data_IF_295259867145
#
_entry.id   IF_295259867145
#
_cell.length_a   1.000
_cell.length_b   1.000
_cell.length_c   1.000
_cell.angle_alpha   90.00
_cell.angle_beta   90.00
_cell.angle_gamma   90.00
#
_symmetry.space_group_name_H-M   'P 1'
#
loop_
_entity.id
_entity.type
_entity.pdbx_description
1 polymer ?
#
# COMPACT_ATOMS: atom_id res chain seq x y z
N UNK A 1 -45.30 -3.81 -28.99
CA UNK A 1 -45.94 -3.99 -29.77
C UNK A 1 -47.14 -5.14 -29.78
N UNK A 2 -48.85 -5.17 -29.91
CA UNK A 2 -49.44 -5.60 -29.31
C UNK A 2 -50.04 -6.55 -30.37
N UNK A 3 -49.89 -7.82 -29.75
CA UNK A 3 -50.36 -9.25 -30.48
C UNK A 3 -50.84 -10.30 -29.33
N UNK A 4 -52.06 -10.31 -28.71
CA UNK A 4 -53.50 -9.91 -30.10
C UNK A 4 -53.85 -12.00 -30.05
N UNK A 5 -54.66 -12.09 -28.32
CA UNK A 5 -55.19 -13.95 -28.91
C UNK A 5 -55.94 -13.59 -28.13
N UNK A 6 -57.56 -13.36 -28.68
CA UNK A 6 -58.76 -13.78 -28.01
C UNK A 6 -59.04 -15.37 -27.59
N UNK A 7 -60.00 -15.56 -26.51
CA UNK A 7 -60.66 -16.68 -26.18
C UNK A 7 -61.78 -16.83 -26.93
N UNK A 8 -61.78 -17.77 -28.08
CA UNK A 8 -62.81 -17.87 -28.40
C UNK A 8 -63.96 -18.41 -27.67
N UNK A 9 -65.51 -17.78 -27.57
CA UNK A 9 -66.36 -18.88 -26.97
C UNK A 9 -66.64 -19.49 -28.20
N UNK A 10 -67.07 -20.47 -27.51
CA UNK A 10 -68.09 -21.51 -28.79
C UNK A 10 -68.94 -22.20 -28.43
N UNK A 11 -70.08 -21.70 -28.23
CA UNK A 11 -71.40 -22.60 -27.46
C UNK A 11 -71.76 -24.07 -28.46
N UNK A 12 -71.30 -25.35 -27.86
CA UNK A 12 -71.94 -26.37 -28.17
C UNK A 12 -72.45 -27.68 -27.02
N UNK A 13 -73.18 -27.23 -26.26
CA UNK A 13 -73.87 -28.23 -25.28
C UNK A 13 -74.82 -28.70 -26.51
N UNK A 14 -74.53 -29.94 -27.06
CA UNK A 14 -75.18 -30.68 -28.20
C UNK A 14 -75.48 -31.82 -27.39
N UNK A 15 -76.94 -32.36 -26.50
CA UNK A 15 -77.46 -33.16 -26.00
C UNK A 15 -77.62 -34.44 -27.04
N UNK A 16 -76.87 -35.54 -27.10
CA UNK A 16 -77.13 -36.88 -27.76
C UNK A 16 -77.35 -37.99 -26.86
N UNK A 17 -78.12 -37.52 -26.00
CA UNK A 17 -78.98 -39.21 -25.27
C UNK A 17 -79.34 -39.86 -26.60
N UNK A 18 -78.54 -40.85 -26.89
CA UNK A 18 -78.56 -42.22 -27.83
C UNK A 18 -78.92 -43.60 -27.32
N UNK A 19 -80.04 -44.09 -26.23
CA UNK A 19 -80.75 -45.40 -26.16
C UNK A 19 -79.50 -46.32 -25.70
N UNK A 20 -79.83 -46.46 -24.79
CA UNK A 20 -79.11 -48.00 -23.85
C UNK A 20 -80.38 -48.62 -24.46
N UNK A 21 -79.85 -49.84 -25.44
CA UNK A 21 -80.66 -51.24 -25.27
C UNK A 21 -79.94 -51.97 -26.74
N UNK A 22 -78.66 -52.83 -25.82
CA UNK A 22 -79.24 -54.64 -26.80
C UNK A 22 -77.86 -55.31 -26.23
N UNK A 23 -77.99 -56.34 -25.42
CA UNK A 23 -76.62 -57.45 -25.69
C UNK A 23 -75.91 -57.23 -24.01
N UNK A 24 -76.42 -58.16 -22.95
CA UNK A 24 -75.70 -58.58 -21.87
C UNK A 24 -74.36 -58.91 -22.73
N UNK A 25 -73.20 -58.95 -22.15
CA UNK A 25 -71.79 -59.56 -21.89
C UNK A 25 -71.20 -58.78 -21.00
N UNK A 26 -71.02 -59.57 -19.63
CA UNK A 26 -69.41 -59.90 -19.01
C UNK A 26 -69.50 -58.53 -17.88
N UNK A 27 -69.65 -58.17 -16.99
CA UNK A 27 -69.72 -56.90 -15.72
C UNK A 27 -67.96 -57.42 -15.27
N UNK A 28 -67.28 -58.15 -15.61
CA UNK A 28 -65.97 -58.04 -15.35
C UNK A 28 -64.57 -58.35 -16.34
N UNK A 29 -64.56 -57.43 -17.54
CA UNK A 29 -63.86 -56.69 -18.39
C UNK A 29 -64.45 -55.10 -18.67
N UNK A 30 -63.59 -54.23 -18.07
CA UNK A 30 -63.67 -52.93 -18.71
C UNK A 30 -63.54 -53.02 -20.22
N UNK A 31 -64.12 -52.36 -21.57
CA UNK A 31 -63.56 -52.78 -22.70
C UNK A 31 -61.79 -51.97 -22.12
N UNK A 32 -60.92 -52.44 -22.52
CA UNK A 32 -59.60 -52.07 -22.86
C UNK A 32 -59.34 -50.88 -23.31
N UNK A 33 -60.53 -50.08 -24.24
CA UNK A 33 -60.55 -48.54 -24.55
C UNK A 33 -60.73 -47.67 -23.07
N UNK A 34 -61.71 -48.19 -22.85
CA UNK A 34 -62.28 -47.61 -21.29
C UNK A 34 -60.70 -47.31 -20.08
N UNK A 35 -60.46 -48.16 -20.14
CA UNK A 35 -59.55 -48.37 -19.55
C UNK A 35 -57.88 -47.70 -19.77
N UNK A 36 -57.87 -47.64 -21.10
CA UNK A 36 -57.26 -47.08 -22.27
C UNK A 36 -56.84 -45.25 -21.63
N UNK A 37 -58.49 -45.08 -21.99
CA UNK A 37 -59.13 -43.86 -21.66
C UNK A 37 -58.54 -43.18 -20.24
N UNK A 38 -58.82 -43.67 -18.81
CA UNK A 38 -58.56 -43.46 -17.36
C UNK A 38 -56.93 -43.39 -17.54
N UNK A 39 -56.50 -44.04 -18.48
CA UNK A 39 -54.70 -43.66 -18.47
C UNK A 39 -54.37 -42.51 -18.90
N UNK A 40 -55.52 -42.09 -20.12
CA UNK A 40 -54.92 -41.00 -21.40
C UNK A 40 -55.18 -39.84 -20.21
N UNK A 41 -56.26 -39.94 -19.54
CA UNK A 41 -56.95 -38.98 -18.49
C UNK A 41 -56.14 -38.59 -17.16
N UNK A 42 -55.29 -39.63 -16.83
CA UNK A 42 -54.55 -39.44 -15.81
C UNK A 42 -53.12 -38.92 -16.06
N UNK A 43 -52.74 -39.34 -17.73
CA UNK A 43 -51.79 -39.00 -17.86
C UNK A 43 -51.73 -37.38 -18.18
N UNK A 44 -53.35 -36.68 -18.42
CA UNK A 44 -53.36 -35.37 -19.10
C UNK A 44 -53.37 -34.70 -17.56
N UNK A 45 -53.98 -35.47 -16.56
CA UNK A 45 -53.98 -34.53 -15.54
C UNK A 45 -52.84 -34.09 -14.83
N UNK A 46 -51.59 -35.41 -14.65
CA UNK A 46 -50.72 -34.96 -14.39
C UNK A 46 -49.38 -33.88 -15.23
N UNK A 47 -50.03 -34.42 -16.54
CA UNK A 47 -49.20 -33.49 -17.26
C UNK A 47 -49.69 -31.81 -16.45
N UNK A 48 -50.65 -32.00 -16.53
CA UNK A 48 -51.43 -30.20 -16.22
C UNK A 48 -51.07 -30.31 -14.66
N UNK A 49 -50.50 -30.69 -13.24
CA UNK A 49 -50.17 -30.71 -12.48
C UNK A 49 -48.71 -30.53 -12.74
N UNK A 50 -47.92 -30.87 -13.71
CA UNK A 50 -46.53 -30.64 -14.02
C UNK A 50 -46.33 -29.19 -14.76
N UNK A 51 -47.47 -28.76 -15.43
CA UNK A 51 -47.19 -27.83 -16.00
C UNK A 51 -48.01 -26.62 -15.13
N UNK A 52 -48.56 -26.62 -14.21
CA UNK A 52 -48.65 -25.44 -13.29
C UNK A 52 -47.57 -25.71 -12.26
N UNK A 53 -46.85 -26.71 -12.24
CA UNK A 53 -45.64 -26.58 -11.51
C UNK A 53 -44.79 -25.79 -11.78
N UNK A 54 -44.42 -26.31 -13.25
CA UNK A 54 -43.87 -25.34 -14.30
C UNK A 54 -43.78 -24.25 -13.73
N UNK A 55 -44.90 -23.73 -13.91
CA UNK A 55 -45.24 -21.97 -14.49
C UNK A 55 -45.15 -21.78 -12.47
N UNK A 56 -45.03 -22.06 -11.84
CA UNK A 56 -44.70 -21.52 -10.22
C UNK A 56 -43.42 -21.58 -10.17
N UNK A 57 -42.62 -22.69 -10.73
CA UNK A 57 -41.05 -22.71 -10.73
C UNK A 57 -40.57 -21.18 -11.54
N UNK A 58 -41.21 -21.12 -12.50
CA UNK A 58 -40.85 -19.97 -13.86
C UNK A 58 -40.96 -18.89 -13.13
N UNK A 59 -42.24 -18.68 -11.81
CA UNK A 59 -42.44 -17.29 -11.94
C UNK A 59 -41.41 -17.04 -10.62
N UNK A 60 -41.69 -18.06 -9.71
CA UNK A 60 -40.83 -18.00 -8.50
C UNK A 60 -39.27 -17.64 -9.26
N UNK A 61 -38.32 -18.32 -10.04
CA UNK A 61 -37.50 -18.19 -10.83
C UNK A 61 -36.97 -16.36 -11.20
N UNK A 62 -38.20 -15.91 -11.82
CA UNK A 62 -38.20 -14.59 -12.27
C UNK A 62 -38.63 -13.73 -11.32
N UNK A 63 -39.14 -13.37 -9.74
CA UNK A 63 -38.98 -12.93 -8.82
C UNK A 63 -37.67 -12.69 -8.28
N UNK A 64 -36.51 -13.80 -8.22
CA UNK A 64 -34.99 -13.99 -7.77
C UNK A 64 -34.62 -13.23 -8.92
N UNK A 65 -34.70 -13.51 -10.03
CA UNK A 65 -34.06 -13.27 -11.01
C UNK A 65 -34.24 -10.94 -10.80
N UNK A 66 -35.17 -10.68 -10.94
CA UNK A 66 -35.36 -9.66 -10.43
C UNK A 66 -34.85 -8.62 -9.41
N UNK A 67 -34.62 -9.70 -8.31
CA UNK A 67 -33.87 -9.03 -7.39
C UNK A 67 -32.29 -9.55 -6.93
N UNK A 68 -32.02 -10.29 -8.14
CA UNK A 68 -30.67 -10.70 -8.18
C UNK A 68 -29.97 -9.13 -9.20
N UNK A 69 -30.78 -8.64 -9.97
CA UNK A 69 -30.47 -7.69 -10.76
C UNK A 69 -30.90 -6.26 -10.16
N UNK A 70 -31.67 -6.49 -9.48
CA UNK A 70 -31.48 -4.83 -8.00
C UNK A 70 -30.73 -4.77 -7.30
N UNK A 71 -30.39 -6.10 -6.38
CA UNK A 71 -28.83 -6.28 -5.27
C UNK A 71 -27.62 -6.39 -6.37
N UNK A 72 -27.76 -5.81 -7.85
CA UNK A 72 -26.29 -6.04 -8.44
C UNK A 72 -26.23 -4.21 -9.16
N UNK A 73 -27.33 -3.95 -8.93
CA UNK A 73 -27.43 -2.22 -9.57
C UNK A 73 -27.26 -1.77 -7.88
N UNK A 74 -27.64 -2.08 -6.49
CA UNK A 74 -27.40 -1.22 -5.54
C UNK A 74 -25.96 -1.59 -5.40
N UNK A 75 -25.23 -2.72 -5.34
CA UNK A 75 -23.83 -2.82 -5.11
C UNK A 75 -22.87 -1.95 -6.24
N UNK A 76 -23.63 -1.69 -7.28
CA UNK A 76 -22.75 -0.86 -8.21
C UNK A 76 -22.69 0.23 -7.96
N UNK A 77 -23.72 0.83 -7.56
CA UNK A 77 -24.51 2.18 -6.80
C UNK A 77 -23.44 2.62 -5.60
N UNK A 78 -23.51 1.24 -4.46
CA UNK A 78 -22.27 1.54 -3.15
C UNK A 78 -21.08 1.86 -3.94
N UNK A 79 -20.24 0.87 -4.89
CA UNK A 79 -19.06 0.98 -5.21
C UNK A 79 -18.75 2.25 -5.89
N UNK A 80 -19.65 2.79 -6.72
CA UNK A 80 -19.60 4.06 -7.14
C UNK A 80 -19.36 5.20 -6.67
N UNK A 81 -20.20 5.35 -5.40
CA UNK A 81 -20.44 6.40 -4.33
C UNK A 81 -19.38 6.25 -3.11
N UNK A 82 -18.66 4.96 -3.14
CA UNK A 82 -17.49 4.58 -2.23
C UNK A 82 -16.45 5.70 -2.94
N UNK A 83 -16.29 4.79 -4.42
CA UNK A 83 -15.13 5.25 -5.41
C UNK A 83 -14.80 6.92 -5.38
N UNK A 84 -16.00 7.61 -5.64
CA UNK A 84 -16.28 8.78 -5.71
C UNK A 84 -15.92 9.63 -4.47
N UNK A 85 -16.40 9.01 -3.09
CA UNK A 85 -15.67 9.45 -2.00
C UNK A 85 -14.14 9.62 -1.73
N UNK A 86 -13.49 8.25 -2.43
CA UNK A 86 -12.30 8.17 -2.30
C UNK A 86 -11.52 9.42 -3.19
N UNK A 87 -11.80 9.41 -4.33
CA UNK A 87 -11.55 10.20 -5.15
C UNK A 87 -11.47 11.63 -4.91
N UNK A 88 -12.65 12.11 -4.46
CA UNK A 88 -12.57 13.56 -3.64
C UNK A 88 -11.18 14.12 -2.53
N UNK A 89 -11.30 12.93 -1.69
CA UNK A 89 -10.60 13.20 -0.93
C UNK A 89 -8.91 12.96 -1.47
N UNK A 90 -8.60 12.65 -2.40
CA UNK A 90 -7.76 12.41 -3.45
C UNK A 90 -7.45 13.91 -3.92
N UNK A 91 -8.47 14.38 -4.57
CA UNK A 91 -8.57 15.37 -5.23
C UNK A 91 -8.26 16.87 -4.02
N UNK A 92 -9.32 16.59 -3.06
CA UNK A 92 -8.28 17.45 -2.18
C UNK A 92 -7.08 17.56 -1.30
N UNK A 93 -6.44 16.26 -1.19
CA UNK A 93 -5.20 16.66 -0.72
C UNK A 93 -4.36 16.38 -2.01
N UNK A 94 -4.54 16.78 -3.16
CA UNK A 94 -3.26 17.33 -4.28
C UNK A 94 -4.19 18.57 -4.28
N UNK A 95 -4.75 19.21 -4.34
CA UNK A 95 -5.24 20.92 -4.36
C UNK A 95 -4.62 21.74 -3.53
N UNK A 96 -4.29 21.00 -1.77
CA UNK A 96 -3.54 21.17 -0.28
C UNK A 96 -2.21 21.32 -1.17
N UNK A 97 -1.66 20.01 -1.93
CA UNK A 97 0.12 20.19 -1.90
C UNK A 97 -0.30 20.88 -3.45
N UNK A 98 -0.72 20.87 -3.96
CA UNK A 98 -0.76 22.04 -5.26
C UNK A 98 -0.80 23.49 -4.57
N UNK A 99 -1.37 24.04 -3.90
CA UNK A 99 -1.22 25.11 -3.40
C UNK A 99 -0.18 25.49 -1.55
N UNK A 100 0.00 24.26 -1.24
CA UNK A 100 1.61 24.37 -0.47
C UNK A 100 3.00 24.44 -1.59
N UNK A 101 2.84 23.75 -2.58
CA UNK A 101 4.13 23.85 -3.82
C UNK A 101 4.11 25.61 -4.20
N UNK A 102 2.87 26.08 -4.61
CA UNK A 102 2.97 27.07 -5.09
C UNK A 102 3.38 28.44 -3.84
N UNK A 103 2.58 28.05 -2.88
CA UNK A 103 3.41 28.97 -1.58
C UNK A 103 5.10 28.64 -1.65
N UNK A 104 5.21 27.98 -2.14
CA UNK A 104 6.76 27.48 -2.04
C UNK A 104 7.72 28.61 -2.52
N UNK A 105 7.30 27.87 -3.96
CA UNK A 105 7.40 28.93 -5.18
C UNK A 105 7.46 30.13 -5.12
N UNK A 106 6.75 30.64 -4.95
CA UNK A 106 6.95 32.37 -4.41
C UNK A 106 7.42 32.67 -3.44
N UNK A 107 7.94 32.21 -2.56
CA UNK A 107 9.12 32.21 -1.15
C UNK A 107 10.34 32.13 -1.90
N UNK A 108 10.46 30.82 -3.14
CA UNK A 108 11.50 30.73 -3.48
C UNK A 108 11.87 31.89 -4.46
N UNK A 109 11.03 32.64 -5.48
CA UNK A 109 10.90 33.28 -6.10
C UNK A 109 11.39 34.64 -5.50
N UNK A 110 10.96 35.07 -4.29
CA UNK A 110 11.39 36.34 -3.64
C UNK A 110 12.79 36.21 -3.00
N UNK A 111 12.86 35.01 -2.64
CA UNK A 111 14.55 35.14 -2.17
C UNK A 111 15.64 34.70 -3.22
N UNK A 112 15.21 34.69 -4.64
CA UNK A 112 15.57 34.45 -5.49
C UNK A 112 16.38 36.05 -5.99
N UNK A 113 15.50 36.58 -6.07
CA UNK A 113 14.82 38.23 -6.04
C UNK A 113 16.05 38.87 -5.61
N UNK A 114 15.85 38.95 -3.87
CA UNK A 114 16.22 39.18 -3.27
C UNK A 114 18.28 38.83 -3.08
N UNK A 115 18.43 37.55 -3.46
CA UNK A 115 19.69 37.26 -3.68
C UNK A 115 20.60 37.52 -5.40
N UNK A 116 19.20 37.90 -5.86
CA UNK A 116 20.33 39.04 -7.00
C UNK A 116 20.28 39.98 -6.97
N UNK A 117 19.45 40.86 -5.90
CA UNK A 117 19.22 42.56 -5.54
C UNK A 117 21.21 42.60 -4.93
N UNK A 118 21.32 41.23 -3.96
CA UNK A 118 22.58 41.43 -2.87
C UNK A 118 23.82 40.78 -3.84
N UNK A 119 23.56 40.51 -4.76
CA UNK A 119 24.58 40.19 -5.81
C UNK A 119 24.72 41.49 -6.61
N UNK A 120 24.17 42.30 -7.17
CA UNK A 120 24.37 43.69 -7.83
C UNK A 120 24.95 44.67 -6.70
N UNK A 121 24.63 44.52 -5.50
CA UNK A 121 25.28 45.54 -4.53
C UNK A 121 26.72 44.88 -4.33
N UNK A 122 26.56 43.85 -3.57
CA UNK A 122 28.17 43.02 -3.84
C UNK A 122 29.28 43.58 -5.10
N UNK A 123 28.55 43.29 -6.13
CA UNK A 123 29.18 43.90 -7.59
C UNK A 123 28.79 45.63 -7.90
N UNK A 124 28.28 46.21 -7.19
CA UNK A 124 28.62 47.50 -6.73
C UNK A 124 30.16 47.99 -5.94
N UNK A 125 29.46 47.30 -4.55
CA UNK A 125 30.81 47.36 -3.61
C UNK A 125 32.57 47.18 -3.90
N UNK A 126 32.37 46.58 -4.83
CA UNK A 126 33.36 45.58 -5.73
C UNK A 126 34.08 46.88 -6.41
N UNK A 127 33.24 47.39 -7.28
CA UNK A 127 33.69 48.49 -8.07
C UNK A 127 33.99 49.78 -7.14
N UNK A 128 33.39 49.88 -6.52
CA UNK A 128 34.00 50.97 -5.68
C UNK A 128 34.87 51.30 -4.89
N UNK A 129 35.25 49.53 -3.88
CA UNK A 129 36.62 49.55 -3.79
C UNK A 129 37.72 49.64 -4.72
N UNK A 130 37.88 48.93 -5.59
CA UNK A 130 38.68 49.35 -6.77
C UNK A 130 38.78 50.53 -6.97
N UNK A 131 37.69 51.34 -7.26
CA UNK A 131 38.33 52.89 -7.70
C UNK A 131 38.86 53.15 -6.16
N UNK A 132 38.55 53.10 -5.26
CA UNK A 132 39.25 53.29 -3.57
C UNK A 132 40.47 52.90 -4.07
N UNK A 133 40.81 51.66 -4.51
CA UNK A 133 42.13 51.52 -4.14
C UNK A 133 43.42 51.90 -4.96
N UNK A 134 42.60 52.22 -5.91
CA UNK A 134 43.47 53.32 -7.44
C UNK A 134 43.67 54.66 -6.59
N UNK A 135 42.39 55.59 -5.95
CA UNK A 135 43.13 56.73 -5.42
C UNK A 135 43.62 56.51 -3.82
N UNK A 136 43.57 55.44 -3.36
CA UNK A 136 44.59 55.22 -2.36
C UNK A 136 46.10 55.43 -2.56
N UNK A 137 46.28 54.51 -3.98
CA UNK A 137 47.56 54.22 -4.78
C UNK A 137 48.27 55.72 -5.34
N UNK A 138 47.29 56.47 -6.09
CA UNK A 138 47.84 57.90 -6.46
C UNK A 138 47.99 58.69 -5.11
N UNK A 139 47.43 58.81 -4.24
CA UNK A 139 47.79 59.55 -2.59
C UNK A 139 48.96 58.89 -2.49
N UNK A 140 48.95 57.54 -2.31
CA UNK A 140 50.64 57.01 -1.45
C UNK A 140 51.68 57.43 -2.15
N UNK A 141 51.51 57.53 -4.00
CA UNK A 141 52.27 57.99 -4.90
C UNK A 141 52.48 60.00 -4.63
N UNK A 142 51.89 60.71 -4.18
CA UNK A 142 51.69 61.93 -4.08
C UNK A 142 52.22 62.25 -2.56
N UNK A 143 52.20 61.34 -1.44
CA UNK A 143 52.74 61.68 -0.20
C UNK A 143 54.26 61.00 -0.43
N UNK A 144 54.46 59.79 -0.92
CA UNK A 144 55.78 59.63 -1.41
C UNK A 144 56.70 60.90 -1.76
N UNK A 145 56.09 62.19 -2.87
CA UNK A 145 56.63 62.94 -3.53
C UNK A 145 56.72 63.96 -2.25
N UNK A 146 56.07 64.44 -1.40
CA UNK A 146 55.83 64.76 -0.40
C UNK A 146 56.85 65.23 1.14
N UNK A 147 56.82 63.71 1.45
CA UNK A 147 57.82 63.08 2.34
C UNK A 147 59.22 63.63 2.28
N UNK A 148 60.23 63.75 1.31
CA UNK A 148 61.46 63.54 1.00
C UNK A 148 61.76 65.51 1.54
N UNK A 149 60.65 66.23 1.64
CA UNK A 149 60.87 67.78 2.08
C UNK A 149 60.31 68.11 3.69
N UNK A 150 60.15 66.51 4.32
CA UNK A 150 59.91 67.66 5.98
C UNK A 150 60.57 66.50 6.63
N UNK A 151 61.87 65.58 6.81
CA UNK A 151 62.31 65.06 7.63
C UNK A 151 63.31 65.58 9.09
N UNK A 152 63.63 66.67 8.49
CA UNK A 152 64.91 67.02 9.37
C UNK A 152 64.43 67.78 11.18
N UNK A 153 63.39 67.73 10.79
CA UNK A 153 62.88 68.70 12.37
C UNK A 153 61.93 67.97 13.49
N UNK A 154 62.93 67.71 14.59
CA UNK A 154 62.63 67.44 15.86
C UNK A 154 62.67 66.26 16.48
N UNK A 155 62.89 66.25 17.53
CA UNK A 155 62.87 64.82 18.53
C UNK A 155 63.42 65.17 19.93
N UNK A 156 62.73 65.46 21.32
CA UNK A 156 62.97 65.76 22.36
C UNK A 156 62.68 64.62 23.00
N UNK A 157 63.81 64.31 24.52
CA UNK A 157 63.36 63.22 25.32
C UNK A 157 62.95 63.67 26.43
N UNK A 158 62.45 62.76 27.39
CA UNK A 158 62.30 63.17 28.81
C UNK A 158 62.41 62.25 29.08
N UNK A 159 62.73 61.94 30.82
CA UNK A 159 62.83 61.40 31.55
C UNK A 159 62.15 61.66 33.15
N UNK A 160 61.78 60.30 33.95
CA UNK A 160 62.33 60.26 35.30
C UNK A 160 61.32 61.35 36.78
N UNK A 161 60.56 60.96 37.04
CA UNK A 161 61.18 60.96 39.22
C UNK A 161 59.98 60.07 39.76
N UNK A 162 60.43 59.19 40.89
CA UNK A 162 59.84 59.34 42.19
C UNK A 162 60.50 60.01 43.38
N UNK A 163 59.12 60.29 44.13
CA UNK A 163 59.46 59.98 45.50
C UNK A 163 59.05 60.17 46.40
N UNK A 164 59.33 59.91 47.64
CA UNK A 164 58.76 59.15 48.67
C UNK A 164 58.44 60.02 50.01
N UNK A 165 58.36 58.81 51.06
CA UNK A 165 58.28 59.04 52.82
C UNK A 165 57.68 59.51 53.42
N UNK A 166 57.35 58.61 54.37
CA UNK A 166 57.15 58.49 56.04
C UNK A 166 56.03 59.17 56.88
N UNK A 167 56.11 59.28 58.20
CA UNK A 167 54.78 58.98 58.73
C UNK A 167 55.22 59.81 60.28
N UNK A 168 54.64 60.51 61.08
CA UNK A 168 54.87 60.94 62.61
C UNK A 168 53.31 60.77 63.60
N UNK A 169 53.47 60.15 64.77
CA UNK A 169 52.57 60.39 65.80
C UNK A 169 53.40 60.80 67.28
N UNK A 170 52.34 61.79 67.91
CA UNK A 170 51.30 61.91 68.22
C UNK A 170 51.52 62.86 69.99
N UNK A 171 50.56 63.84 70.29
CA UNK A 171 49.38 64.63 69.82
C UNK A 171 49.47 65.72 70.45
N UNK A 172 48.39 66.69 69.82
CA UNK A 172 47.08 67.46 70.56
C UNK A 172 46.05 67.34 70.28
N UNK A 173 45.23 68.04 70.92
CA UNK A 173 43.43 68.23 70.37
C UNK A 173 43.68 68.79 69.18
N UNK A 174 44.10 68.20 68.31
CA UNK A 174 45.04 68.65 66.66
C UNK A 174 44.01 69.73 65.98
N UNK A 175 43.59 70.62 65.86
CA UNK A 175 42.42 71.64 65.18
C UNK A 175 43.57 71.38 63.60
N UNK A 176 44.88 71.34 63.72
CA UNK A 176 45.79 71.93 62.73
C UNK A 176 45.75 69.78 61.61
N UNK A 177 45.53 68.81 62.80
CA UNK A 177 45.27 67.35 62.07
C UNK A 177 44.07 67.06 61.82
N UNK A 178 43.09 67.55 62.28
CA UNK A 178 42.01 67.67 62.15
C UNK A 178 41.39 68.42 60.73
N UNK A 179 42.23 69.53 60.56
CA UNK A 179 42.06 70.28 59.45
C UNK A 179 42.68 69.48 58.78
N UNK A 180 44.20 69.26 58.59
CA UNK A 180 44.67 68.00 57.80
C UNK A 180 43.71 66.62 57.44
N UNK A 181 43.10 65.93 58.02
CA UNK A 181 42.37 65.08 57.61
C UNK A 181 41.15 65.24 56.97
N UNK A 182 40.47 66.51 57.15
CA UNK A 182 39.19 67.00 56.38
C UNK A 182 40.31 67.82 55.27
N UNK A 183 40.95 68.78 54.88
CA UNK A 183 41.73 68.57 53.78
C UNK A 183 42.44 67.62 53.17
N UNK A 184 42.86 66.42 53.39
CA UNK A 184 43.42 65.57 52.54
C UNK A 184 42.31 64.42 52.33
N UNK A 185 40.90 64.63 53.35
CA UNK A 185 39.59 64.55 52.81
C UNK A 185 38.89 65.01 51.52
N UNK A 186 38.98 66.08 51.34
CA UNK A 186 38.78 67.00 50.47
C UNK A 186 39.82 67.00 49.66
N UNK A 187 41.11 66.47 49.17
CA UNK A 187 42.31 66.33 48.54
C UNK A 187 41.44 64.80 47.81
N UNK A 188 41.23 64.25 48.82
CA UNK A 188 40.81 62.56 47.92
C UNK A 188 39.54 62.62 47.64
N UNK A 189 38.64 63.45 47.92
CA UNK A 189 37.37 63.71 47.11
C UNK A 189 37.46 63.99 45.46
N UNK A 190 37.72 65.60 46.03
CA UNK A 190 38.72 66.51 44.38
C UNK A 190 39.68 65.58 43.43
N UNK A 191 40.67 64.57 44.04
CA UNK A 191 41.23 63.57 43.34
C UNK A 191 40.38 62.35 42.79
N UNK A 192 39.50 62.08 43.32
CA UNK A 192 38.20 60.93 42.82
C UNK A 192 37.63 61.70 41.42
N UNK A 193 37.12 62.57 41.34
CA UNK A 193 36.43 63.65 40.58
C UNK A 193 37.33 63.95 39.93
N UNK A 194 38.45 64.71 39.81
CA UNK A 194 39.56 64.36 38.95
C UNK A 194 39.78 63.23 38.05
N UNK A 195 39.77 61.58 38.78
CA UNK A 195 39.66 60.51 38.02
C UNK A 195 38.28 60.33 37.53
N UNK A 196 37.34 60.78 38.10
CA UNK A 196 36.32 60.46 37.50
C UNK A 196 36.14 61.34 35.99
N UNK A 197 36.88 62.21 36.16
CA UNK A 197 36.83 63.46 34.66
C UNK A 197 38.09 62.94 34.51
N UNK A 198 38.58 62.91 33.95
CA UNK A 198 40.01 61.88 33.56
C UNK A 198 39.40 60.72 33.13
N UNK A 199 38.31 59.97 33.41
CA UNK A 199 37.68 58.78 32.60
C UNK A 199 36.50 59.43 31.79
N UNK A 200 36.22 60.13 31.87
CA UNK A 200 34.94 60.70 31.14
C UNK A 200 35.83 61.36 29.71
N UNK A 201 36.96 62.34 30.34
CA UNK A 201 37.95 62.72 28.62
C UNK A 201 38.71 61.36 27.89
N UNK A 202 38.76 60.18 29.03
CA UNK A 202 39.68 59.36 28.08
C UNK A 202 38.23 58.15 27.43
N UNK A 203 36.70 58.30 27.66
CA UNK A 203 35.73 58.05 27.12
C UNK A 203 35.16 58.43 25.87
N UNK A 204 35.43 60.00 26.45
CA UNK A 204 34.96 60.97 25.51
C UNK A 204 35.91 60.53 24.11
N UNK A 205 37.86 60.76 24.45
CA UNK A 205 38.22 60.55 23.23
C UNK A 205 38.50 59.41 22.42
N UNK A 206 37.83 57.86 23.11
CA UNK A 206 37.36 56.96 22.41
C UNK A 206 36.69 56.45 21.88
N UNK A 207 35.70 57.76 21.96
CA UNK A 207 34.25 58.18 21.29
C UNK A 207 34.95 59.17 20.27
N UNK A 208 35.50 59.98 20.51
CA UNK A 208 35.89 60.99 19.48
C UNK A 208 37.03 59.75 18.03
N UNK A 209 38.27 59.11 18.85
CA UNK A 209 38.76 58.04 17.81
C UNK A 209 37.44 57.52 16.98
N UNK A 210 36.50 56.32 17.80
CA UNK A 210 35.80 56.12 16.90
C UNK A 210 34.66 56.56 16.43
N UNK A 211 34.55 57.62 16.41
CA UNK A 211 33.77 58.44 15.12
C UNK A 211 34.81 58.95 14.26
N UNK A 212 35.77 59.32 14.29
CA UNK A 212 37.16 59.34 13.46
C UNK A 212 37.59 58.55 12.70
N UNK A 213 36.94 56.68 13.09
CA UNK A 213 37.17 55.81 12.33
C UNK A 213 36.21 55.68 11.79
N UNK A 214 34.92 55.71 12.14
CA UNK A 214 33.41 55.81 11.63
C UNK A 214 33.41 56.88 10.44
N UNK A 215 34.20 57.98 10.40
CA UNK A 215 34.44 58.91 9.41
C UNK A 215 35.08 59.04 8.30
N UNK A 216 36.53 57.72 8.52
CA UNK A 216 37.60 57.55 7.76
C UNK A 216 37.32 56.40 6.69
N UNK A 217 36.08 55.13 7.49
CA UNK A 217 35.62 54.40 7.11
C UNK A 217 34.11 54.53 6.16
N UNK A 218 33.56 55.75 6.69
CA UNK A 218 31.95 56.06 5.41
C UNK A 218 32.89 57.01 4.71
N UNK A 219 33.69 57.85 4.95
CA UNK A 219 33.50 58.72 3.95
C UNK A 219 32.50 59.96 4.30
N UNK A 220 31.89 60.32 5.03
CA UNK A 220 30.80 61.05 5.75
C UNK A 220 30.78 62.01 6.59
N UNK A 221 30.84 62.88 6.27
CA UNK A 221 31.75 64.19 6.86
C UNK A 221 30.97 65.13 7.50
N UNK A 222 29.19 64.84 7.50
CA UNK A 222 28.44 65.22 8.64
C UNK A 222 28.10 64.09 9.93
N UNK A 223 28.10 64.72 10.78
CA UNK A 223 27.52 64.02 12.14
C UNK A 223 26.56 63.75 12.67
N UNK A 224 25.44 64.08 11.85
CA UNK A 224 24.30 64.19 11.55
C UNK A 224 23.83 63.27 10.89
N UNK A 225 24.01 62.90 9.52
CA UNK A 225 23.93 61.69 8.81
C UNK A 225 24.41 60.51 8.99
N UNK A 226 25.94 60.47 9.76
CA UNK A 226 26.04 59.13 10.02
C UNK A 226 25.04 58.64 11.86
N UNK A 227 24.69 59.59 12.35
CA UNK A 227 23.77 58.86 13.62
C UNK A 227 22.23 58.55 13.03
N UNK A 228 22.03 59.53 11.83
CA UNK A 228 20.70 58.90 11.29
C UNK A 228 21.02 57.37 10.35
N UNK A 229 21.91 57.11 9.90
CA UNK A 229 22.23 55.87 9.40
C UNK A 229 22.53 55.12 9.94
N UNK A 230 22.99 55.19 11.44
CA UNK A 230 23.29 54.18 12.64
C UNK A 230 22.12 54.08 13.27
N UNK A 231 20.89 55.00 13.57
CA UNK A 231 19.46 54.98 13.74
C UNK A 231 19.05 53.47 12.72
N UNK A 232 19.32 53.76 11.51
CA UNK A 232 18.36 53.21 10.82
C UNK A 232 18.93 51.65 10.98
N UNK A 233 20.59 51.62 10.67
CA UNK A 233 21.05 50.52 10.75
C UNK A 233 20.35 49.64 12.45
N UNK A 234 19.95 50.53 13.44
CA UNK A 234 19.96 49.69 14.85
C UNK A 234 18.46 49.15 14.27
N UNK A 235 17.12 50.17 13.71
CA UNK A 235 15.77 49.63 13.22
C UNK A 235 15.97 48.23 12.08
N UNK A 236 17.05 48.38 11.70
CA UNK A 236 17.19 46.96 10.83
C UNK A 236 17.62 46.17 11.75
N UNK A 237 18.30 45.94 12.83
CA UNK A 237 18.87 44.73 13.63
C UNK A 237 17.85 44.62 14.78
N UNK A 238 17.39 45.19 14.97
CA UNK A 238 15.93 45.29 15.26
C UNK A 238 14.37 44.51 15.07
N UNK A 239 14.34 44.81 13.46
CA UNK A 239 13.83 43.92 12.83
C UNK A 239 14.02 42.86 12.83
N UNK A 240 15.21 42.70 12.24
CA UNK A 240 16.14 41.24 12.16
C UNK A 240 15.90 40.73 13.82
N UNK A 241 16.00 41.00 15.25
CA UNK A 241 15.64 40.25 15.80
C UNK A 241 14.36 39.54 16.12
N UNK A 242 13.22 40.35 15.93
CA UNK A 242 11.90 40.07 15.89
C UNK A 242 11.52 38.87 14.50
N UNK A 243 12.63 38.90 13.41
CA UNK A 243 12.45 37.83 12.76
C UNK A 243 13.16 36.66 13.28
N UNK A 244 14.03 36.49 13.80
CA UNK A 244 14.99 35.63 14.28
C UNK A 244 14.33 35.25 15.61
N UNK A 245 13.64 35.65 16.54
CA UNK A 245 12.42 35.42 17.27
C UNK A 245 11.35 34.41 16.59
N UNK A 246 10.69 34.92 15.50
CA UNK A 246 9.24 34.38 14.71
C UNK A 246 9.97 33.67 14.39
N UNK A 247 11.29 33.21 13.91
CA UNK A 247 11.43 32.09 13.39
C UNK A 247 12.00 30.62 14.23
N UNK A 248 12.39 31.21 15.01
CA UNK A 248 12.42 30.32 16.78
C UNK A 248 11.36 29.50 17.11
N UNK A 249 10.43 30.52 17.05
CA UNK A 249 8.74 30.51 16.88
C UNK A 249 8.11 29.07 15.99
N UNK A 250 8.98 29.53 14.61
CA UNK A 250 8.40 28.59 13.70
C UNK A 250 8.99 27.55 13.84
N UNK A 251 10.67 27.46 14.03
CA UNK A 251 10.96 26.10 14.76
C UNK A 251 10.34 24.96 15.82
N UNK A 252 9.98 25.54 16.59
CA UNK A 252 9.73 24.97 17.82
C UNK A 252 7.93 24.44 17.22
N UNK A 253 7.57 25.24 16.56
CA UNK A 253 5.78 24.64 15.85
C UNK A 253 6.50 23.72 15.14
N UNK A 254 7.85 23.58 13.80
CA UNK A 254 7.78 22.58 13.38
C UNK A 254 8.48 21.57 13.82
N UNK A 255 9.06 21.15 15.12
CA UNK A 255 9.90 20.41 15.94
C UNK A 255 8.91 19.60 16.43
N UNK A 256 7.83 20.75 16.93
CA UNK A 256 6.57 19.93 17.55
C UNK A 256 5.59 18.79 16.91
N UNK A 257 5.72 19.61 15.40
CA UNK A 257 5.25 18.35 14.57
C UNK A 257 5.30 17.52 13.83
N UNK A 258 6.74 17.48 13.96
CA UNK A 258 7.93 16.54 13.50
C UNK A 258 7.34 15.09 14.14
N UNK A 259 7.65 15.86 15.79
CA UNK A 259 7.62 14.77 17.02
C UNK A 259 5.77 14.12 17.05
N UNK A 260 4.87 14.75 17.25
CA UNK A 260 3.75 13.92 16.60
C UNK A 260 3.43 13.11 15.73
N UNK A 261 4.42 13.77 14.04
CA UNK A 261 4.30 12.88 13.57
C UNK A 261 4.75 11.62 13.36
N UNK A 262 6.13 11.42 14.11
CA UNK A 262 7.01 10.73 14.42
C UNK A 262 6.07 9.37 15.44
N UNK A 263 5.48 10.16 16.55
CA UNK A 263 4.58 8.98 17.13
C UNK A 263 3.36 8.84 16.33
N UNK A 264 3.54 9.42 15.06
CA UNK A 264 1.63 8.84 14.66
C UNK A 264 2.49 7.81 13.83
N UNK A 265 3.70 7.82 13.10
CA UNK A 265 3.89 6.74 12.43
C UNK A 265 4.30 5.54 13.09
N UNK A 266 5.03 5.59 14.47
CA UNK A 266 4.78 4.70 15.82
C UNK A 266 3.75 4.09 16.20
N UNK A 267 2.55 4.66 16.25
CA UNK A 267 1.07 4.40 16.76
C UNK A 267 0.54 3.41 15.18
N UNK A 268 0.86 3.92 13.70
CA UNK A 268 0.43 3.16 12.58
C UNK A 268 1.27 1.65 12.77
N UNK A 269 2.81 1.72 12.77
CA UNK A 269 3.53 0.79 12.80
C UNK A 269 3.13 -0.57 13.79
N UNK A 270 2.76 0.27 14.95
CA UNK A 270 2.26 -0.88 16.38
C UNK A 270 0.49 -1.27 15.56
N UNK A 271 -0.11 -0.65 14.95
CA UNK A 271 -1.16 -1.10 14.58
C UNK A 271 -1.21 -2.13 13.67
N UNK A 272 -0.17 -1.71 12.71
CA UNK A 272 0.15 -2.60 11.33
C UNK A 272 0.86 -3.91 12.06
N UNK A 273 1.40 -3.87 13.19
CA UNK A 273 1.97 -5.08 13.57
C UNK A 273 1.11 -5.80 14.24
N UNK A 274 -0.03 -5.36 15.31
CA UNK A 274 -0.84 -6.14 15.60
C UNK A 274 -2.16 -6.52 14.82
N UNK A 275 -2.41 -5.87 13.48
CA UNK A 275 -3.28 -6.47 12.37
C UNK A 275 -2.14 -8.20 11.47
N UNK A 276 -1.03 -7.61 11.84
CA UNK A 276 -0.16 -8.63 10.61
C UNK A 276 -0.35 -9.63 11.76
N UNK A 277 -0.01 -9.57 13.19
CA UNK A 277 -0.42 -10.36 13.98
C UNK A 277 -1.41 -11.22 14.58
N UNK A 278 -2.88 -10.21 13.71
CA UNK A 278 -4.38 -11.04 14.16
C UNK A 278 -4.01 -11.81 12.47
N UNK A 279 -3.71 -11.01 11.58
CA UNK A 279 -3.79 -12.10 10.60
C UNK A 279 -2.75 -13.14 10.31
N UNK A 280 -2.00 -13.90 11.35
CA UNK A 280 -0.73 -14.79 11.84
C UNK A 280 -1.74 -15.66 12.70
N UNK A 281 -2.51 -15.05 12.88
CA UNK A 281 -3.31 -15.51 14.71
C UNK A 281 -4.42 -16.37 14.55
N UNK A 282 -5.06 -16.16 13.06
CA UNK A 282 -6.12 -17.47 12.55
C UNK A 282 -5.70 -18.70 12.65
N UNK A 283 -5.83 -19.50 13.20
CA UNK A 283 -5.40 -21.04 13.59
C UNK A 283 -5.86 -21.97 12.30
N UNK A 284 -6.95 -21.42 11.59
CA UNK A 284 -7.30 -22.33 10.34
C UNK A 284 -6.65 -21.78 9.48
N UNK A 285 -6.64 -20.94 8.90
CA UNK A 285 -5.83 -20.61 7.39
C UNK A 285 -4.41 -21.41 7.47
N UNK A 286 -3.80 -21.14 8.30
CA UNK A 286 -2.39 -21.57 8.39
C UNK A 286 -2.56 -23.58 8.42
N UNK A 287 -3.67 -24.06 9.20
CA UNK A 287 -3.96 -25.39 8.63
C UNK A 287 -4.40 -26.04 7.59
N UNK A 288 -5.08 -25.08 7.09
CA UNK A 288 -6.10 -25.05 5.53
C UNK A 288 -4.88 -25.27 5.09
N UNK A 289 -4.09 -24.31 4.50
CA UNK A 289 -3.07 -24.16 3.89
C UNK A 289 -2.13 -25.67 4.00
N UNK A 290 -1.35 -25.72 5.35
CA UNK A 290 -0.60 -27.12 5.43
C UNK A 290 -1.09 -28.03 5.25
N UNK A 291 -2.46 -28.44 4.81
CA UNK A 291 -3.24 -29.01 4.45
C UNK A 291 -3.33 -29.71 3.09
N UNK A 292 -3.36 -28.31 2.32
CA UNK A 292 -3.56 -27.95 0.99
C UNK A 292 -2.41 -28.44 0.16
N UNK A 293 -1.36 -28.06 1.17
CA UNK A 293 -0.01 -27.90 0.71
C UNK A 293 0.62 -29.82 0.45
N UNK A 294 0.44 -30.45 1.83
CA UNK A 294 0.36 -31.78 2.03
C UNK A 294 -0.73 -32.74 0.85
N UNK A 295 -1.85 -32.32 0.54
CA UNK A 295 -2.27 -32.69 -0.80
C UNK A 295 -2.03 -32.30 -1.93
N UNK A 296 -1.29 -31.25 -2.23
CA UNK A 296 -0.72 -30.61 -3.61
C UNK A 296 0.55 -31.75 -3.85
N UNK A 297 1.49 -31.97 -2.26
CA UNK A 297 2.38 -32.68 -2.76
C UNK A 297 2.23 -33.90 -3.14
N UNK A 298 1.33 -34.51 -2.30
CA UNK A 298 0.88 -36.16 -2.30
C UNK A 298 0.54 -36.47 -3.92
N UNK A 299 -0.07 -35.34 -4.43
CA UNK A 299 -0.73 -35.14 -5.99
C UNK A 299 0.22 -35.10 -7.03
N UNK A 300 1.29 -33.84 -6.76
CA UNK A 300 2.92 -34.07 -7.04
C UNK A 300 3.56 -35.36 -7.66
N UNK A 301 3.45 -35.98 -6.46
CA UNK A 301 3.63 -37.59 -6.52
C UNK A 301 3.41 -38.89 -6.95
N UNK A 302 2.05 -38.54 -7.23
CA UNK A 302 1.22 -39.20 -8.06
C UNK A 302 1.26 -39.12 -9.67
N UNK A 303 1.73 -38.08 -9.87
CA UNK A 303 1.61 -37.68 -11.27
C UNK A 303 3.30 -37.49 -11.78
N UNK A 304 4.48 -37.65 -10.68
CA UNK A 304 5.38 -37.73 -11.07
C UNK A 304 5.81 -39.28 -11.49
N UNK A 305 5.05 -40.13 -10.72
CA UNK A 305 5.00 -41.80 -10.66
C UNK A 305 4.40 -42.16 -11.91
N UNK A 306 3.19 -41.54 -12.36
CA UNK A 306 2.88 -41.49 -13.77
C UNK A 306 3.80 -41.01 -15.22
N UNK A 307 3.99 -39.87 -14.76
CA UNK A 307 5.79 -39.53 -15.27
C UNK A 307 6.92 -40.61 -15.56
N UNK A 308 6.86 -41.49 -14.52
CA UNK A 308 8.09 -42.23 -14.93
C UNK A 308 7.70 -43.64 -15.65
N UNK A 309 6.26 -44.07 -15.32
CA UNK A 309 5.91 -45.22 -15.58
C UNK A 309 5.53 -44.86 -17.19
N UNK A 310 5.15 -43.68 -17.73
CA UNK A 310 5.30 -43.15 -18.92
C UNK A 310 6.73 -43.10 -19.83
N UNK A 311 7.41 -42.60 -18.77
CA UNK A 311 8.93 -42.54 -19.40
C UNK A 311 10.10 -43.87 -19.60
N UNK A 312 9.58 -45.09 -18.69
CA UNK A 312 9.63 -46.33 -18.83
C UNK A 312 8.99 -46.67 -20.05
N UNK A 313 7.98 -46.99 -20.09
CA UNK A 313 6.43 -47.16 -21.61
C UNK A 313 7.53 -47.01 -22.73
N UNK A 314 7.62 -45.85 -22.70
CA UNK A 314 8.05 -44.86 -23.89
C UNK A 314 9.24 -45.93 -25.00
N UNK A 315 10.38 -46.08 -24.43
CA UNK A 315 11.69 -46.75 -24.79
C UNK A 315 10.75 -48.01 -25.54
N UNK A 316 9.90 -48.90 -24.97
CA UNK A 316 10.17 -50.20 -24.54
C UNK A 316 8.78 -50.19 -26.11
N UNK A 317 7.79 -49.77 -26.23
CA UNK A 317 6.96 -49.59 -26.80
C UNK A 317 7.12 -49.14 -28.17
N UNK A 318 8.18 -48.12 -28.26
CA UNK A 318 9.15 -47.74 -29.76
C UNK A 318 9.91 -48.86 -30.08
N UNK A 319 10.68 -49.72 -29.34
CA UNK A 319 11.21 -50.73 -29.75
C UNK A 319 10.61 -51.25 -30.53
N UNK A 320 9.22 -52.07 -29.81
CA UNK A 320 8.18 -53.00 -30.38
C UNK A 320 7.60 -52.56 -31.58
N UNK A 321 7.42 -51.19 -31.64
CA UNK A 321 7.27 -50.65 -32.94
C UNK A 321 7.97 -50.69 -33.86
N UNK A 322 8.87 -50.35 -33.79
CA UNK A 322 10.29 -50.42 -34.60
C UNK A 322 10.06 -51.90 -35.27
N UNK A 323 10.30 -53.28 -34.29
CA UNK A 323 10.37 -54.28 -34.46
C UNK A 323 9.21 -54.84 -35.48
N UNK A 324 7.75 -54.59 -35.10
CA UNK A 324 7.00 -54.83 -35.86
C UNK A 324 6.92 -54.10 -37.10
N UNK A 325 7.23 -52.78 -37.30
CA UNK A 325 7.47 -52.55 -38.62
C UNK A 325 8.45 -52.47 -39.71
N UNK A 326 9.42 -53.86 -38.97
CA UNK A 326 10.30 -54.43 -39.30
C UNK A 326 9.89 -55.76 -40.25
N UNK A 327 8.74 -56.74 -39.49
CA UNK A 327 8.18 -57.42 -40.08
C UNK A 327 7.57 -57.51 -41.77
N UNK A 328 7.75 -58.60 -42.69
CA UNK A 328 7.08 -58.10 -44.33
C UNK A 328 5.49 -58.42 -44.15
N UNK A 329 4.98 -58.04 -42.74
CA UNK A 329 3.55 -58.04 -42.71
C UNK A 329 2.88 -56.17 -43.05
N UNK A 330 3.60 -55.08 -43.20
CA UNK A 330 3.13 -53.78 -43.09
C UNK A 330 2.93 -53.23 -44.33
N UNK A 331 1.66 -52.94 -44.89
CA UNK A 331 1.17 -52.28 -46.52
C UNK A 331 1.72 -51.13 -46.37
N UNK A 332 2.24 -50.50 -45.75
CA UNK A 332 2.29 -48.66 -45.47
C UNK A 332 3.79 -48.18 -45.00
N UNK A 333 4.90 -48.40 -46.11
CA UNK A 333 5.90 -47.99 -45.68
C UNK A 333 6.76 -46.32 -45.34
N UNK A 334 5.20 -45.84 -44.96
CA UNK A 334 5.70 -44.49 -44.55
C UNK A 334 5.17 -44.59 -42.68
N UNK A 335 4.44 -45.35 -42.55
CA UNK A 335 4.39 -45.55 -40.80
C UNK A 335 5.94 -45.48 -40.28
N UNK A 336 6.38 -46.55 -40.69
CA UNK A 336 7.84 -46.74 -40.20
C UNK A 336 9.11 -45.54 -40.09
N UNK A 337 8.67 -44.48 -41.14
CA UNK A 337 9.57 -43.37 -40.84
C UNK A 337 8.83 -42.40 -39.97
N UNK A 338 7.56 -42.30 -39.46
CA UNK A 338 7.09 -42.06 -38.47
C UNK A 338 7.34 -41.92 -36.80
N UNK A 339 7.61 -43.24 -36.62
CA UNK A 339 8.07 -44.14 -35.82
C UNK A 339 9.91 -43.86 -35.48
N UNK A 340 10.29 -43.71 -36.64
CA UNK A 340 11.82 -43.33 -36.40
C UNK A 340 12.35 -42.13 -36.04
N UNK A 341 11.36 -41.14 -36.46
CA UNK A 341 11.61 -39.70 -36.34
C UNK A 341 10.81 -38.66 -35.44
N UNK A 342 10.03 -39.54 -34.40
CA UNK A 342 9.58 -38.49 -33.59
C UNK A 342 8.44 -39.45 -32.22
N UNK A 343 8.83 -40.34 -31.90
CA UNK A 343 7.79 -40.87 -30.88
C UNK A 343 7.51 -39.85 -29.65
N UNK A 344 6.23 -39.86 -29.78
CA UNK A 344 6.03 -38.78 -28.91
C UNK A 344 4.59 -39.50 -27.98
N UNK A 345 4.24 -39.48 -27.10
CA UNK A 345 3.32 -40.57 -25.63
C UNK A 345 2.39 -38.94 -25.35
N UNK A 346 1.40 -38.35 -26.28
CA UNK A 346 0.12 -37.84 -26.08
C UNK A 346 -1.06 -38.71 -26.35
N UNK A 347 -1.78 -38.27 -25.09
CA UNK A 347 -3.22 -38.95 -24.83
C UNK A 347 -3.49 -39.47 -26.27
N UNK A 348 -3.81 -38.87 -27.31
CA UNK A 348 -4.46 -38.63 -28.23
C UNK A 348 -3.12 -40.02 -29.21
N UNK A 349 -2.45 -39.91 -29.12
CA UNK A 349 -0.98 -40.46 -29.83
C UNK A 349 -0.96 -42.07 -29.18
N UNK A 350 -1.26 -42.42 -27.99
CA UNK A 350 -1.06 -43.50 -27.58
C UNK A 350 -2.52 -44.15 -27.98
N UNK A 351 -3.55 -43.98 -28.17
CA UNK A 351 -4.60 -44.22 -28.61
C UNK A 351 -4.20 -45.15 -30.05
N UNK A 352 -3.78 -44.21 -30.63
CA UNK A 352 -3.42 -44.30 -31.95
C UNK A 352 -2.35 -45.65 -32.17
N UNK A 353 -1.23 -45.60 -31.19
CA UNK A 353 0.03 -46.75 -31.56
C UNK A 353 -0.55 -47.93 -31.16
N UNK A 354 -1.49 -47.85 -29.72
CA UNK A 354 -2.28 -48.92 -29.48
C UNK A 354 -3.09 -49.51 -30.28
N UNK A 355 -3.85 -48.75 -30.99
CA UNK A 355 -4.69 -49.02 -32.16
C UNK A 355 -3.58 -50.39 -33.69
N UNK A 356 -2.46 -49.59 -33.80
CA UNK A 356 -1.48 -49.90 -34.65
C UNK A 356 -0.94 -51.32 -33.75
N UNK A 357 -0.72 -51.33 -32.71
CA UNK A 357 0.12 -52.21 -32.12
C UNK A 357 -1.25 -53.83 -32.39
N UNK A 358 -2.26 -53.41 -31.60
CA UNK A 358 -3.53 -54.47 -32.09
C UNK A 358 -3.26 -55.23 -33.22
N UNK A 359 -3.61 -54.10 -34.38
CA UNK A 359 -3.52 -54.56 -35.72
C UNK A 359 -3.05 -55.47 -36.13
N UNK A 360 -0.83 -54.90 -35.91
CA UNK A 360 -0.32 -56.16 -36.32
C UNK A 360 -0.04 -57.03 -35.11
N UNK A 361 -0.47 -57.26 -33.75
CA UNK A 361 -0.83 -58.28 -33.06
C UNK A 361 -1.91 -59.33 -33.83
N UNK A 362 -3.24 -58.51 -34.41
CA UNK A 362 -3.73 -59.26 -34.85
C UNK A 362 -3.51 -60.22 -36.03
N UNK A 363 -2.52 -59.39 -36.75
CA UNK A 363 -2.09 -59.68 -37.99
C UNK A 363 -0.81 -61.01 -37.90
N UNK A 364 -0.48 -60.86 -36.86
CA UNK A 364 0.56 -61.93 -36.26
C UNK A 364 -0.17 -63.33 -36.03
N UNK A 365 -1.65 -62.49 -34.90
CA UNK A 365 -2.16 -64.01 -34.88
C UNK A 365 -2.49 -64.39 -35.73
N UNK A 366 -3.47 -63.81 -37.00
CA UNK A 366 -3.28 -64.76 -38.38
C UNK A 366 -2.81 -65.15 -38.70
N UNK A 367 -1.41 -65.01 -38.84
CA UNK A 367 -0.17 -65.81 -39.75
C UNK A 367 -0.14 -67.22 -39.05
N UNK A 368 -0.11 -66.76 -37.55
CA UNK A 368 0.46 -68.70 -36.61
C UNK A 368 -0.47 -68.89 -36.73
N UNK A 369 -2.13 -68.38 -36.88
CA UNK A 369 -3.21 -69.24 -37.08
C UNK A 369 -3.38 -69.74 -38.38
N UNK A 370 -2.43 -69.42 -39.79
CA UNK A 370 -2.32 -70.08 -40.88
C UNK A 370 -1.16 -70.91 -40.68
N UNK A 371 0.20 -70.91 -39.87
CA UNK A 371 1.14 -72.31 -40.01
C UNK A 371 0.56 -73.31 -39.05
N UNK A 372 -0.62 -73.35 -37.52
CA UNK A 372 -0.50 -73.85 -36.95
C UNK A 372 -2.08 -74.00 -36.67
N UNK A 373 -2.84 -75.39 -37.55
CA UNK A 373 -4.35 -75.09 -37.76
C UNK A 373 -4.99 -75.65 -36.20
N UNK A 374 -4.43 -74.84 -35.13
CA UNK A 374 -5.34 -75.06 -33.93
C UNK A 374 -5.39 -74.00 -32.96
N UNK A 375 -6.70 -73.47 -33.14
CA UNK A 375 -6.34 -71.87 -32.33
C UNK A 375 -6.94 -72.12 -30.80
N UNK A 376 -6.76 -73.09 -30.17
CA UNK A 376 -7.23 -73.21 -29.06
C UNK A 376 -6.45 -72.94 -27.61
N UNK A 377 -5.30 -73.10 -28.10
CA UNK A 377 -3.75 -73.17 -26.67
C UNK A 377 -3.38 -71.79 -26.37
N UNK A 378 -3.36 -71.08 -27.50
CA UNK A 378 -3.08 -69.86 -27.53
C UNK A 378 -4.05 -68.58 -27.02
N UNK A 379 -4.77 -68.64 -26.82
CA UNK A 379 -6.05 -67.97 -26.32
C UNK A 379 -6.05 -68.00 -24.83
N UNK A 380 -5.38 -67.21 -23.82
CA UNK A 380 -5.00 -67.48 -22.77
C UNK A 380 -6.06 -66.15 -22.07
N UNK A 381 -7.58 -66.24 -22.50
CA UNK A 381 -8.79 -65.89 -22.28
C UNK A 381 -8.80 -66.47 -20.58
N UNK A 382 -8.57 -67.57 -20.42
CA UNK A 382 -8.41 -68.01 -18.77
C UNK A 382 -7.57 -67.24 -18.09
N UNK A 383 -6.67 -66.62 -18.60
CA UNK A 383 -5.99 -65.40 -17.57
C UNK A 383 -5.72 -63.99 -17.20
N UNK A 384 -7.44 -63.78 -18.07
CA UNK A 384 -8.07 -62.90 -17.28
C UNK A 384 -8.04 -62.85 -15.93
N UNK A 385 -7.86 -62.00 -14.86
CA UNK A 385 -8.89 -62.50 -13.16
C UNK A 385 -10.04 -61.65 -13.18
N UNK A 386 -10.60 -62.57 -13.05
CA UNK A 386 -12.29 -61.82 -13.12
C UNK A 386 -12.24 -60.92 -11.85
N UNK A 387 -12.83 -59.67 -12.92
CA UNK A 387 -12.79 -58.32 -11.78
C UNK A 387 -13.48 -58.78 -10.85
N UNK A 388 -12.77 -58.31 -9.59
CA UNK A 388 -13.34 -59.00 -8.00
C UNK A 388 -14.30 -57.62 -8.08
N UNK A 389 -15.81 -58.11 -7.96
CA UNK A 389 -17.01 -57.50 -7.75
C UNK A 389 -17.27 -57.63 -6.25
N UNK A 390 -15.81 -57.59 -5.61
CA UNK A 390 -15.86 -57.56 -4.22
C UNK A 390 -15.26 -56.17 -2.98
N UNK A 391 -16.20 -54.96 -3.78
CA UNK A 391 -16.19 -53.65 -3.21
C UNK A 391 -17.44 -53.67 -2.79
N UNK A 392 -18.41 -53.62 -1.59
CA UNK A 392 -19.30 -53.06 -0.89
C UNK A 392 -20.33 -53.20 -1.54
N UNK A 393 -21.16 -54.45 -1.26
CA UNK A 393 -22.79 -53.63 -1.28
C UNK A 393 -23.27 -52.50 -0.35
N UNK A 394 -24.17 -51.78 -0.97
CA UNK A 394 -24.71 -50.62 -0.45
C UNK A 394 -23.55 -49.14 -0.55
N UNK A 395 -23.11 -48.64 -1.78
CA UNK A 395 -23.32 -47.29 -2.55
C UNK A 395 -25.37 -47.45 -3.27
N UNK A 396 -25.83 -46.97 -2.51
CA UNK A 396 -26.77 -46.71 -3.44
C UNK A 396 -26.69 -44.81 -3.60
N UNK A 397 -26.56 -44.42 -5.03
CA UNK A 397 -26.19 -43.51 -5.58
C UNK A 397 -27.75 -42.69 -5.32
N UNK A 398 -27.80 -41.90 -3.70
CA UNK A 398 -28.76 -41.01 -4.00
C UNK A 398 -27.64 -39.53 -3.78
N UNK A 399 -28.74 -38.58 -5.02
CA UNK A 399 -28.54 -37.69 -4.83
C UNK A 399 -28.74 -36.58 -3.01
N UNK A 400 -27.63 -35.79 -2.78
CA UNK A 400 -26.93 -35.44 -1.61
C UNK A 400 -28.07 -34.25 -1.65
N UNK A 401 -29.80 -33.98 -1.63
CA UNK A 401 -30.98 -33.36 -0.93
C UNK A 401 -30.30 -33.24 0.85
N UNK A 402 -29.29 -32.43 1.00
CA UNK A 402 -29.05 -31.32 2.53
C UNK A 402 -27.25 -31.19 2.12
N UNK A 403 -26.86 -29.62 2.59
CA UNK A 403 -25.53 -29.70 2.76
C UNK A 403 -25.19 -29.65 4.27
N UNK A 404 -26.15 -30.31 4.66
CA UNK A 404 -25.79 -30.11 6.44
C UNK A 404 -25.24 -31.54 7.04
N UNK A 405 -25.25 -32.65 6.37
CA UNK A 405 -24.40 -33.98 6.82
C UNK A 405 -23.10 -33.77 7.01
N UNK A 406 -22.41 -32.78 6.35
CA UNK A 406 -20.50 -32.40 6.81
C UNK A 406 -20.64 -31.98 7.79
N UNK A 407 -21.36 -31.68 8.94
CA UNK A 407 -20.75 -31.41 9.85
C UNK A 407 -20.95 -31.97 11.08
N UNK A 408 -20.45 -32.84 11.16
CA UNK A 408 -20.01 -33.91 12.11
C UNK A 408 -19.16 -32.85 13.36
N UNK A 409 -19.84 -31.71 13.97
CA UNK A 409 -19.16 -31.11 14.73
C UNK A 409 -19.57 -31.54 16.80
N UNK A 410 -18.49 -31.70 16.92
CA UNK A 410 -18.65 -32.04 18.56
C UNK A 410 -19.58 -31.24 19.53
N UNK A 411 -20.44 -32.26 20.05
CA UNK A 411 -21.56 -31.78 21.10
C UNK A 411 -21.69 -30.60 21.60
N UNK A 412 -20.23 -29.84 22.09
CA UNK A 412 -19.73 -28.45 22.69
C UNK A 412 -20.00 -27.08 21.67
N UNK A 413 -19.51 -28.00 20.09
CA UNK A 413 -19.93 -26.84 19.48
C UNK A 413 -20.90 -25.87 19.27
N UNK A 414 -22.38 -26.96 19.33
CA UNK A 414 -23.48 -26.35 19.12
C UNK A 414 -24.09 -25.73 20.34
N UNK A 415 -23.48 -25.51 21.50
CA UNK A 415 -23.85 -24.40 22.57
C UNK A 415 -22.94 -22.88 21.90
N UNK A 416 -22.40 -22.98 21.54
CA UNK A 416 -21.50 -22.14 20.61
C UNK A 416 -22.89 -20.89 19.42
N UNK A 417 -22.97 -21.69 19.16
CA UNK A 417 -24.43 -21.09 18.05
C UNK A 417 -26.00 -21.02 18.42
N UNK A 418 -25.72 -20.74 19.89
CA UNK A 418 -26.94 -20.93 20.65
C UNK A 418 -26.77 -18.95 21.02
N UNK A 419 -27.85 -17.98 19.82
CA UNK A 419 -28.01 -16.72 19.65
C UNK A 419 -27.81 -15.47 20.99
N UNK A 420 -28.23 -16.64 22.30
CA UNK A 420 -28.62 -16.21 23.34
C UNK A 420 -27.36 -15.92 24.02
N UNK A 421 -26.54 -16.74 23.99
CA UNK A 421 -25.40 -16.83 24.55
C UNK A 421 -24.21 -15.77 23.88
N UNK A 422 -24.02 -15.65 22.81
CA UNK A 422 -23.46 -15.10 21.78
C UNK A 422 -24.30 -13.30 21.92
N UNK A 423 -24.97 -13.09 22.16
CA UNK A 423 -25.73 -11.45 22.71
C UNK A 423 -25.32 -11.56 24.41
N UNK A 424 -25.23 -12.23 25.53
CA UNK A 424 -24.90 -12.12 26.71
C UNK A 424 -23.58 -11.33 26.88
N UNK A 425 -22.28 -12.45 25.59
CA UNK A 425 -20.62 -12.18 25.35
C UNK A 425 -20.92 -10.73 24.94
N UNK A 426 -21.53 -10.51 23.96
CA UNK A 426 -21.69 -8.91 23.15
C UNK A 426 -21.89 -8.05 24.14
N UNK A 427 -23.17 -7.91 25.19
CA UNK A 427 -23.21 -6.85 25.75
C UNK A 427 -21.82 -7.20 27.22
N UNK A 428 -21.45 -7.85 27.85
CA UNK A 428 -20.63 -8.22 28.84
C UNK A 428 -19.26 -7.36 28.05
N UNK A 429 -18.64 -7.38 26.70
CA UNK A 429 -17.73 -6.69 25.94
C UNK A 429 -17.99 -5.61 26.31
N UNK A 430 -19.20 -4.98 26.10
CA UNK A 430 -19.46 -3.64 25.93
C UNK A 430 -19.83 -2.99 27.15
N UNK A 431 -20.35 -3.46 28.58
CA UNK A 431 -19.93 -2.69 29.59
C UNK A 431 -18.15 -3.13 29.74
N UNK A 432 -17.58 -3.64 29.23
CA UNK A 432 -16.54 -3.76 29.75
C UNK A 432 -15.37 -2.37 29.30
N UNK A 433 -16.18 -2.88 27.90
CA UNK A 433 -15.48 -1.22 27.15
C UNK A 433 -15.71 0.49 27.63
N UNK A 434 -17.44 -0.01 28.40
CA UNK A 434 -17.78 1.56 29.22
C UNK A 434 -17.16 1.80 30.37
N UNK A 435 -16.75 0.66 31.29
CA UNK A 435 -15.96 0.86 32.25
C UNK A 435 -14.41 1.29 31.70
N UNK A 436 -14.08 0.56 31.21
CA UNK A 436 -12.88 1.50 30.81
C UNK A 436 -12.44 2.72 30.07
N UNK A 437 -13.61 3.41 29.69
CA UNK A 437 -13.82 4.72 29.35
C UNK A 437 -14.25 5.73 30.26
N UNK A 438 -14.55 5.08 31.54
CA UNK A 438 -14.82 5.95 32.75
C UNK A 438 -13.41 6.08 33.82
N UNK A 439 -12.70 5.86 33.78
CA UNK A 439 -11.00 5.95 34.62
C UNK A 439 -10.11 6.86 33.71
#
# INVERSE_FOLDING_TARGET
>A
MYTGYEPSHNQSQRNMNLTLATNEKSILQEPIIVSMQKEVDNYTRKLEQEKRRLFGLDETYNIVLKEYKQKIQSIKELKQKSHNTETKLMESQIKNQQAKIEKVLGKHNETQSANQDLQEQINQLRKERVLHLEVCKKLEEDIIRISPKKADENKPKFEILKTTNKKENFDTQDTQNLLKHRLKKIIANNKEKVKIIDQYQKNLKVIEEAFNQIKECSGITDIEEIANTFIKSEEQNYSLYNYVDILSQDIDNLETLNTDLEKKCEDQENDNEARRRALQGTPHDEKIKKKINNLLSKKQTEIDTARNIIKDLKPTLQTLLIDLAQTSFNPDSKRKFEYELGFDLSEGNLENYLADVEFYSNILLSYKSQENGDLSQFLLIDQIPPKNNSTNQNTVVQEPNNIDEYFNLDSKDKELYQHEKLRELAIEAFEQRKMKGQN
#
